data_IF_507455035556
#
_entry.id   IF_507455035556
#
_cell.length_a   1.000
_cell.length_b   1.000
_cell.length_c   1.000
_cell.angle_alpha   90.00
_cell.angle_beta   90.00
_cell.angle_gamma   90.00
#
_symmetry.space_group_name_H-M   'P 1'
#
loop_
_entity.id
_entity.type
_entity.pdbx_description
1 polymer ?
#
# COMPACT_ATOMS: atom_id res chain seq x y z
N UNK A 1 2.78 -10.23 -2.00
CA UNK A 1 3.16 -8.94 -1.38
C UNK A 1 2.50 -9.00 -0.20
N UNK A 2 3.22 -8.76 1.18
CA UNK A 2 2.97 -8.84 2.99
C UNK A 2 2.24 -7.48 3.02
N UNK A 3 1.24 -7.28 2.66
CA UNK A 3 0.39 -6.09 2.81
C UNK A 3 -0.96 -6.43 3.15
N UNK A 4 -1.63 -6.34 4.62
CA UNK A 4 -3.04 -7.18 4.48
C UNK A 4 -3.75 -6.12 4.54
N UNK A 5 -3.95 -4.91 4.56
CA UNK A 5 -4.95 -3.80 4.30
C UNK A 5 -5.15 -3.41 2.90
N UNK A 6 -4.52 -4.22 1.56
CA UNK A 6 -5.04 -4.24 -0.23
C UNK A 6 -6.35 -4.10 -0.23
N UNK A 7 -6.97 -3.65 -0.42
CA UNK A 7 -8.60 -2.87 -1.05
C UNK A 7 -8.21 -3.96 -3.01
N UNK A 8 -8.25 -4.69 -3.04
CA UNK A 8 -8.59 -5.41 -3.88
C UNK A 8 -9.54 -4.81 -4.80
N UNK A 9 -9.27 -4.34 -6.29
CA UNK A 9 -10.39 -3.74 -7.33
C UNK A 9 -11.17 -2.84 -6.88
N UNK A 10 -10.57 -1.70 -5.84
CA UNK A 10 -11.30 -0.50 -5.06
C UNK A 10 -12.21 0.11 -6.46
N UNK A 11 -13.27 0.68 -5.71
CA UNK A 11 -14.09 1.44 -6.86
C UNK A 11 -13.84 2.71 -6.77
N UNK A 12 -13.08 3.00 -6.15
CA UNK A 12 -13.13 4.70 -6.08
C UNK A 12 -11.56 4.63 -6.81
N UNK A 13 -10.78 3.77 -6.36
CA UNK A 13 -9.73 4.02 -7.18
C UNK A 13 -9.68 4.01 -8.72
N UNK A 14 -10.15 2.92 -9.32
CA UNK A 14 -11.15 2.06 -10.51
C UNK A 14 -11.83 3.49 -10.96
N UNK A 15 -12.48 3.68 -10.55
CA UNK A 15 -13.16 4.90 -10.93
C UNK A 15 -12.70 6.55 -11.16
N UNK A 16 -11.72 6.55 -10.32
CA UNK A 16 -10.67 7.76 -10.37
C UNK A 16 -9.65 7.59 -11.86
N UNK A 17 -9.43 6.56 -11.80
CA UNK A 17 -8.26 6.28 -13.16
C UNK A 17 -9.11 6.59 -14.47
N UNK A 18 -10.40 6.46 -14.24
CA UNK A 18 -11.47 6.04 -15.43
C UNK A 18 -11.84 7.22 -15.78
N UNK A 19 -11.68 8.58 -14.76
CA UNK A 19 -12.25 9.63 -15.11
C UNK A 19 -11.40 10.56 -15.60
N UNK A 20 -9.86 9.94 -15.30
CA UNK A 20 -8.95 11.06 -16.34
C UNK A 20 -8.54 10.72 -17.71
N UNK A 21 -9.56 10.63 -18.08
CA UNK A 21 -9.54 10.54 -19.38
C UNK A 21 -8.01 9.68 -20.48
N UNK A 22 -7.38 10.91 -20.24
CA UNK A 22 -5.71 10.73 -21.05
C UNK A 22 -5.15 9.20 -20.06
N UNK A 23 -5.02 9.71 -19.03
CA UNK A 23 -3.84 8.57 -18.16
C UNK A 23 -4.24 6.76 -18.22
N UNK A 24 -3.04 6.39 -18.46
CA UNK A 24 -3.22 5.03 -18.49
C UNK A 24 -2.57 4.01 -17.19
N UNK A 25 -2.09 5.14 -16.49
CA UNK A 25 -1.69 3.63 -15.09
C UNK A 25 -1.91 5.03 -13.87
N UNK A 26 -2.28 4.20 -12.91
CA UNK A 26 -2.61 4.96 -11.42
C UNK A 26 -1.82 4.04 -11.07
N UNK A 27 -1.26 4.66 -9.60
CA UNK A 27 -0.97 4.26 -7.73
C UNK A 27 -1.32 4.94 -6.63
N UNK A 28 -1.83 4.21 -5.62
CA UNK A 28 -1.64 4.65 -4.63
C UNK A 28 -1.04 4.59 -3.82
N UNK A 29 -0.72 5.88 -2.93
CA UNK A 29 0.48 7.46 -2.51
C UNK A 29 0.07 6.77 -1.22
N UNK A 30 0.74 7.45 0.30
CA UNK A 30 0.66 7.22 1.00
C UNK A 30 2.04 8.17 1.87
N UNK A 31 2.03 9.35 2.69
CA UNK A 31 2.86 10.15 2.97
C UNK A 31 3.72 9.00 4.18
N UNK A 32 4.85 9.50 3.62
CA UNK A 32 6.20 9.06 4.63
C UNK A 32 6.18 9.27 5.80
N UNK A 33 5.92 8.30 6.61
CA UNK A 33 5.83 9.12 8.36
C UNK A 33 7.23 9.85 8.67
N UNK A 34 8.11 9.74 8.11
CA UNK A 34 9.91 10.54 8.39
C UNK A 34 10.72 10.04 7.43
N UNK A 35 12.03 10.94 6.93
CA UNK A 35 13.11 10.96 5.96
C UNK A 35 13.65 8.98 6.08
N UNK A 36 13.56 8.84 7.11
CA UNK A 36 14.55 7.46 7.19
C UNK A 36 13.79 6.60 6.72
N UNK A 37 12.27 6.42 6.54
CA UNK A 37 11.12 5.87 6.25
C UNK A 37 11.74 4.69 4.93
N UNK A 38 12.03 3.66 4.84
CA UNK A 38 12.04 2.30 4.01
C UNK A 38 11.10 2.32 3.12
N UNK A 39 10.40 3.38 2.00
CA UNK A 39 9.52 2.85 0.91
C UNK A 39 10.14 3.83 -0.13
N UNK A 40 9.54 3.31 -1.18
CA UNK A 40 10.30 3.60 -2.25
C UNK A 40 9.23 5.34 -2.96
N UNK A 41 9.56 6.21 -3.56
CA UNK A 41 8.91 7.61 -3.94
C UNK A 41 8.73 8.03 -5.15
N UNK A 42 7.42 8.83 -4.74
CA UNK A 42 7.17 9.17 -6.32
C UNK A 42 8.06 10.36 -6.94
N UNK A 43 8.06 9.67 -7.68
CA UNK A 43 8.95 11.22 -8.45
C UNK A 43 9.09 11.85 -9.82
N UNK A 44 9.33 13.09 -10.22
CA UNK A 44 9.06 13.08 -12.16
C UNK A 44 10.99 12.58 -11.86
N UNK A 45 11.50 12.02 -13.00
CA UNK A 45 12.67 11.94 -13.63
C UNK A 45 12.25 12.45 -15.14
N UNK A 46 13.29 13.28 -15.47
CA UNK A 46 13.43 13.64 -17.26
C UNK A 46 12.16 14.03 -17.39
N UNK A 47 11.24 14.93 -16.74
CA UNK A 47 9.34 14.96 -17.11
C UNK A 47 8.55 13.99 -16.77
N UNK A 48 9.33 12.59 -16.59
CA UNK A 48 8.31 11.14 -16.53
C UNK A 48 8.53 10.45 -15.15
N UNK A 49 6.80 10.37 -15.39
CA UNK A 49 6.47 10.21 -13.54
C UNK A 49 7.27 8.78 -13.34
N UNK A 50 8.36 8.65 -12.11
CA UNK A 50 8.40 7.20 -11.77
C UNK A 50 8.50 7.26 -10.22
N UNK A 51 8.83 5.57 -9.92
CA UNK A 51 9.19 5.61 -8.65
C UNK A 51 10.95 5.59 -8.36
N UNK A 52 11.36 6.11 -7.53
CA UNK A 52 12.81 6.13 -7.22
C UNK A 52 12.66 5.15 -5.65
N UNK A 53 13.58 4.17 -5.82
CA UNK A 53 13.45 3.63 -4.17
C UNK A 53 13.95 4.09 -3.44
N UNK A 54 14.40 3.94 -2.28
CA UNK A 54 14.79 4.27 -0.81
C UNK A 54 16.70 4.20 -1.12
N UNK A 55 16.72 2.94 -1.15
CA UNK A 55 17.90 2.71 -1.30
C UNK A 55 18.93 3.47 -2.58
N UNK A 56 17.89 4.51 -3.76
CA UNK A 56 19.19 5.08 -4.79
C UNK A 56 18.48 6.34 -4.48
N UNK A 57 17.31 7.10 -3.67
CA UNK A 57 17.77 8.21 -3.15
C UNK A 57 18.68 8.86 -2.54
N UNK A 58 19.36 9.64 -3.20
CA UNK A 58 20.52 10.56 -2.41
C UNK A 58 19.66 11.29 -1.29
N UNK A 59 20.90 11.19 0.05
CA UNK A 59 20.74 12.25 1.30
C UNK A 59 19.94 13.12 1.34
N UNK A 60 21.00 14.17 -0.10
CA UNK A 60 20.06 15.37 0.08
C UNK A 60 18.93 15.13 -0.28
N UNK A 61 17.79 14.75 -0.85
CA UNK A 61 16.29 14.47 -1.51
C UNK A 61 16.11 13.81 -0.27
N UNK A 62 16.32 13.02 0.23
CA UNK A 62 15.79 12.21 1.29
C UNK A 62 15.51 13.43 2.73
N UNK A 63 16.19 14.26 3.11
CA UNK A 63 16.06 15.01 4.22
C UNK A 63 15.35 16.48 3.71
N UNK A 64 15.47 16.66 2.61
CA UNK A 64 14.66 17.55 1.83
C UNK A 64 13.27 17.97 2.20
N UNK A 65 13.14 19.16 2.46
CA UNK A 65 11.55 19.77 3.19
C UNK A 65 11.64 21.27 2.37
N UNK A 66 9.96 21.47 2.46
CA UNK A 66 9.09 22.24 1.87
C UNK A 66 9.03 23.44 3.25
N UNK A 67 9.18 24.74 2.95
CA UNK A 67 8.87 26.05 3.57
C UNK A 67 8.04 25.46 4.94
N UNK A 68 6.89 25.03 5.05
CA UNK A 68 6.12 24.42 6.04
C UNK A 68 6.79 22.99 6.98
N UNK A 69 7.95 22.90 6.77
CA UNK A 69 8.84 21.71 7.49
C UNK A 69 7.94 20.56 6.43
N UNK A 70 7.59 20.08 6.02
CA UNK A 70 6.77 18.67 5.32
C UNK A 70 7.59 18.19 4.58
N UNK A 71 8.05 16.94 4.06
CA UNK A 71 9.04 16.04 3.17
C UNK A 71 9.03 16.61 1.39
N UNK A 72 9.82 17.43 0.95
CA UNK A 72 9.59 17.40 -0.28
C UNK A 72 8.86 16.25 -0.99
N UNK A 73 10.10 15.18 -0.68
CA UNK A 73 9.88 13.74 -1.52
C UNK A 73 9.54 13.13 -0.73
N UNK A 74 7.70 12.94 -0.17
CA UNK A 74 6.37 12.31 0.79
C UNK A 74 6.04 11.61 0.31
N UNK A 75 5.65 11.48 -1.03
CA UNK A 75 5.09 10.40 -1.62
C UNK A 75 5.21 8.93 -1.45
N UNK A 76 4.99 8.29 -0.38
CA UNK A 76 5.40 7.19 -0.80
C UNK A 76 4.61 6.10 -1.70
N UNK A 77 5.60 5.25 -2.44
CA UNK A 77 5.11 3.98 -3.43
C UNK A 77 4.68 2.59 -2.36
N UNK A 78 3.36 2.58 -2.08
CA UNK A 78 3.10 1.59 -1.31
C UNK A 78 2.34 0.00 -2.46
N UNK A 79 3.03 -0.09 -3.59
CA UNK A 79 2.84 -0.92 -4.83
C UNK A 79 1.88 -1.24 -4.80
N UNK A 80 0.69 -0.66 -4.96
CA UNK A 80 -1.12 -0.55 -5.47
C UNK A 80 -1.06 -0.08 -6.54
N UNK A 81 -1.13 -0.82 -7.54
CA UNK A 81 -1.01 0.02 -8.97
C UNK A 81 -2.46 -0.70 -9.89
N UNK A 82 -3.10 0.50 -10.63
CA UNK A 82 -3.75 0.37 -11.42
C UNK A 82 -3.42 0.48 -13.35
N UNK A 83 -3.19 -0.38 -13.97
CA UNK A 83 -2.94 0.05 -15.57
C UNK A 83 -4.26 -0.69 -16.34
N UNK A 84 -4.87 0.53 -17.55
CA UNK A 84 -5.89 0.51 -18.29
C UNK A 84 -5.31 -0.82 -19.49
N UNK A 85 -5.50 -1.88 -19.98
CA UNK A 85 -5.69 -2.55 -20.71
C UNK A 85 -4.93 -2.11 -21.86
N UNK A 86 -5.56 -0.62 -22.81
CA UNK A 86 -4.48 0.05 -23.28
C UNK A 86 -2.99 0.05 -23.32
N UNK A 87 -2.91 0.32 -21.81
CA UNK A 87 -0.94 0.42 -20.97
C UNK A 87 0.02 -0.92 -21.17
N UNK A 88 -1.08 -1.80 -20.40
CA UNK A 88 -0.53 -2.95 -20.60
C UNK A 88 -0.08 -3.41 -22.61
N UNK A 89 -1.21 -3.41 -22.85
CA UNK A 89 -0.73 -3.49 -24.47
C UNK A 89 0.50 -2.78 -24.82
N UNK A 90 0.89 -1.49 -24.81
CA UNK A 90 1.34 -0.92 -24.50
C UNK A 90 3.27 -1.47 -24.01
N UNK A 91 2.99 -2.09 -23.31
CA UNK A 91 4.29 -2.48 -22.59
C UNK A 91 5.05 -4.09 -22.80
N UNK A 92 3.57 -4.74 -23.75
CA UNK A 92 4.31 -6.02 -24.08
C UNK A 92 5.18 -6.17 -25.14
N UNK A 93 5.65 -4.68 -25.81
CA UNK A 93 7.01 -4.90 -26.53
C UNK A 93 8.13 -4.26 -25.47
N UNK A 94 7.91 -3.80 -24.69
CA UNK A 94 8.65 -3.27 -23.89
C UNK A 94 9.39 -4.20 -22.89
N UNK A 95 10.45 -4.00 -22.39
CA UNK A 95 11.46 -4.72 -21.06
C UNK A 95 11.84 -4.01 -20.23
N UNK A 96 11.42 -4.57 -19.33
CA UNK A 96 11.80 -3.79 -17.31
C UNK A 96 12.83 -3.70 -17.18
N UNK A 97 13.70 -2.86 -16.49
CA UNK A 97 15.09 -2.86 -16.49
C UNK A 97 15.08 -4.05 -15.25
N UNK A 98 16.65 -4.68 -15.53
CA UNK A 98 16.39 -5.59 -14.35
C UNK A 98 17.69 -4.54 -12.82
N UNK A 99 16.94 -4.84 -11.84
CA UNK A 99 17.64 -4.34 -10.54
C UNK A 99 18.11 -5.29 -9.81
N UNK A 100 19.44 -5.04 -9.46
CA UNK A 100 20.13 -5.89 -8.90
C UNK A 100 20.93 -5.30 -6.77
N UNK A 101 20.66 -6.54 -6.18
CA UNK A 101 20.99 -6.31 -5.20
C UNK A 101 21.61 -7.26 -4.20
N UNK A 102 22.82 -6.77 -3.41
CA UNK A 102 23.57 -7.95 -2.81
C UNK A 102 22.66 -8.29 -1.43
N UNK A 103 22.38 -9.71 -1.68
CA UNK A 103 22.06 -10.56 -0.02
C UNK A 103 23.28 -11.08 0.50
N UNK A 104 22.86 -11.51 1.78
CA UNK A 104 23.38 -11.81 3.11
C UNK A 104 23.05 -13.22 2.82
N UNK A 105 23.72 -14.63 2.61
CA UNK A 105 23.28 -15.86 2.93
C UNK A 105 23.57 -16.45 3.76
N UNK A 106 23.44 -16.88 5.32
CA UNK A 106 24.08 -17.69 6.05
C UNK A 106 24.80 -16.40 6.76
N UNK A 107 24.61 -15.23 6.66
CA UNK A 107 25.70 -14.49 7.48
C UNK A 107 26.64 -14.11 6.61
N UNK A 108 26.42 -14.26 5.47
CA UNK A 108 27.66 -13.77 4.67
C UNK A 108 27.35 -13.16 3.11
N UNK A 109 27.76 -11.98 3.30
CA UNK A 109 27.10 -11.29 1.51
C UNK A 109 28.00 -11.76 0.54
N UNK A 110 27.32 -12.70 0.11
CA UNK A 110 27.61 -13.80 -1.11
C UNK A 110 26.73 -13.97 -2.26
N UNK A 111 25.49 -13.12 -2.32
CA UNK A 111 24.64 -13.56 -3.02
C UNK A 111 23.86 -12.10 -3.97
N UNK A 112 23.45 -12.22 -5.04
CA UNK A 112 23.11 -11.21 -5.91
C UNK A 112 21.76 -11.93 -6.29
N UNK A 113 20.22 -10.64 -5.89
CA UNK A 113 18.98 -11.00 -6.15
C UNK A 113 18.81 -9.77 -7.28
N UNK A 114 18.31 -10.19 -8.28
CA UNK A 114 17.65 -9.69 -9.67
C UNK A 114 16.24 -9.54 -9.35
N UNK A 115 15.53 -8.14 -9.75
CA UNK A 115 14.57 -8.24 -9.87
C UNK A 115 13.64 -6.87 -11.07
N UNK A 116 12.55 -7.49 -11.33
CA UNK A 116 12.07 -6.28 -12.09
C UNK A 116 10.87 -6.02 -11.44
N UNK A 117 11.03 -4.79 -11.56
CA UNK A 117 9.87 -3.65 -10.50
C UNK A 117 8.81 -3.25 -11.69
N UNK A 118 7.31 -3.78 -11.27
CA UNK A 118 6.25 -3.27 -11.73
C UNK A 118 6.15 -1.73 -12.17
N UNK A 119 6.50 -1.15 -11.54
CA UNK A 119 6.52 0.84 -11.16
C UNK A 119 7.77 1.35 -12.44
N UNK A 120 8.73 0.45 -12.61
CA UNK A 120 9.03 0.76 -14.10
C UNK A 120 8.58 1.21 -15.26
N UNK A 121 7.19 0.45 -15.28
CA UNK A 121 6.36 0.62 -16.16
C UNK A 121 5.78 2.11 -16.18
N UNK A 122 5.92 2.96 -15.32
CA UNK A 122 5.58 4.63 -15.82
C UNK A 122 6.19 5.31 -15.83
N UNK A 123 7.62 5.24 -16.51
CA UNK A 123 7.90 6.14 -17.49
C UNK A 123 7.87 5.86 -18.52
N UNK A 124 7.81 4.09 -18.78
CA UNK A 124 7.50 3.73 -20.62
C UNK A 124 6.19 4.51 -20.62
N UNK A 125 5.35 4.39 -19.54
CA UNK A 125 3.78 4.82 -20.40
C UNK A 125 3.21 6.12 -20.14
N UNK A 126 4.29 7.17 -19.73
CA UNK A 126 4.38 8.52 -19.65
C UNK A 126 3.54 9.06 -18.65
N UNK A 127 2.39 8.64 -18.43
CA UNK A 127 1.63 8.99 -17.26
C UNK A 127 1.12 8.56 -15.99
N UNK A 128 0.69 8.57 -15.14
CA UNK A 128 0.58 8.05 -13.71
C UNK A 128 -0.50 8.52 -12.77
N UNK A 129 -1.16 8.47 -12.11
CA UNK A 129 -2.07 9.25 -11.67
C UNK A 129 -1.74 8.66 -9.92
N UNK A 130 -1.24 10.00 -9.12
CA UNK A 130 -1.14 9.21 -7.81
C UNK A 130 -2.29 9.45 -6.87
N UNK A 131 -2.67 8.32 -6.66
CA UNK A 131 -4.40 8.20 -5.86
C UNK A 131 -3.89 8.39 -4.48
N UNK A 132 -3.91 9.42 -3.19
CA UNK A 132 -3.50 9.68 -2.15
C UNK A 132 -4.36 8.70 -1.88
N UNK A 133 -3.95 7.76 -0.36
CA UNK A 133 -4.83 7.06 0.44
C UNK A 133 -4.48 7.72 2.14
N UNK A 134 -5.44 6.94 2.73
CA UNK A 134 -5.52 7.14 4.09
C UNK A 134 -4.51 5.91 4.49
N UNK A 135 -3.02 5.87 5.32
CA UNK A 135 -2.11 5.27 5.38
C UNK A 135 -2.77 4.10 6.37
N UNK A 136 -3.59 4.05 7.69
CA UNK A 136 -4.06 3.31 8.17
C UNK A 136 -5.05 2.81 7.77
N UNK A 137 -5.69 3.04 6.84
CA UNK A 137 -7.06 2.00 6.41
C UNK A 137 -5.86 1.37 4.67
N UNK A 138 -4.87 1.45 4.72
CA UNK A 138 -4.74 0.59 3.32
C UNK A 138 -3.28 0.27 3.03
N UNK A 139 -2.09 0.41 4.25
CA UNK A 139 -1.10 0.40 4.15
C UNK A 139 -0.17 -0.45 5.61
N UNK A 140 -0.33 -1.26 5.94
CA UNK A 140 -0.55 -2.72 6.52
C UNK A 140 1.24 -3.54 6.35
N UNK A 141 2.47 -3.03 6.06
CA UNK A 141 3.34 -3.81 5.86
C UNK A 141 4.00 -5.09 6.43
N UNK A 142 4.46 -6.26 5.89
CA UNK A 142 5.17 -7.05 6.95
C UNK A 142 6.41 -7.28 6.38
N UNK A 143 7.86 -6.56 7.08
CA UNK A 143 8.82 -6.69 7.00
C UNK A 143 9.49 -7.17 7.96
N UNK A 144 9.42 -7.82 8.80
CA UNK A 144 9.98 -7.86 10.04
C UNK A 144 9.24 -9.33 10.89
N UNK A 145 9.77 -9.49 11.46
CA UNK A 145 9.19 -11.10 12.68
C UNK A 145 8.72 -10.35 13.51
N UNK A 146 9.22 -8.97 14.42
CA UNK A 146 8.89 -8.51 15.24
C UNK A 146 9.15 -6.90 15.07
N UNK A 147 8.68 -6.25 16.23
CA UNK A 147 8.23 -4.83 16.36
C UNK A 147 7.92 -3.86 15.03
N UNK A 148 8.37 -3.16 14.03
CA UNK A 148 7.49 -2.22 13.58
C UNK A 148 7.31 -3.16 12.47
N UNK A 149 5.88 -3.02 11.51
CA UNK A 149 5.88 -3.73 10.28
C UNK A 149 6.10 -5.28 9.94
N UNK A 150 5.54 -5.78 11.38
CA UNK A 150 5.79 -6.96 11.92
C UNK A 150 4.42 -7.64 11.73
N UNK A 151 3.97 -9.22 11.70
CA UNK A 151 2.72 -9.63 11.32
C UNK A 151 1.53 -9.05 12.85
N UNK A 152 2.41 -8.55 14.26
CA UNK A 152 1.86 -7.99 14.93
C UNK A 152 0.71 -7.21 14.87
N UNK A 153 2.01 -5.98 14.37
CA UNK A 153 1.52 -4.82 13.77
C UNK A 153 0.50 -4.95 12.81
N UNK A 154 0.82 -5.12 11.71
CA UNK A 154 -0.30 -5.95 10.96
C UNK A 154 -1.77 -6.19 11.24
N UNK A 155 -1.89 -7.36 12.08
CA UNK A 155 -3.16 -7.78 12.84
C UNK A 155 -3.30 -6.93 13.97
N UNK A 156 -3.13 -5.75 14.30
CA UNK A 156 -3.69 -5.02 15.07
C UNK A 156 -4.14 -3.81 14.25
N UNK A 157 -3.48 -3.70 12.80
CA UNK A 157 -3.93 -1.96 12.46
C UNK A 157 -5.58 -2.99 11.62
N UNK A 158 -5.59 -4.10 11.12
CA UNK A 158 -6.67 -4.78 10.58
C UNK A 158 -7.91 -5.13 11.82
N UNK A 159 -7.58 -5.08 13.00
CA UNK A 159 -8.40 -4.83 14.10
C UNK A 159 -9.10 -3.92 14.13
N UNK A 160 -8.34 -2.93 13.95
CA UNK A 160 -8.55 -1.20 14.34
C UNK A 160 -9.33 -0.71 13.95
N UNK A 161 -9.27 -1.43 12.19
CA UNK A 161 -9.59 -0.88 11.00
C UNK A 161 -11.53 -1.30 10.85
N UNK A 162 -11.51 -2.73 11.22
CA UNK A 162 -12.67 -3.43 11.38
C UNK A 162 -13.39 -2.90 12.78
N UNK A 163 -12.88 -2.49 13.90
CA UNK A 163 -13.55 -1.97 14.90
C UNK A 163 -14.20 -0.73 14.23
N UNK A 164 -13.60 0.12 13.71
CA UNK A 164 -14.44 1.32 13.08
C UNK A 164 -15.34 1.31 11.97
N UNK A 165 -15.40 -0.11 11.15
CA UNK A 165 -16.52 -0.22 10.74
C UNK A 165 -17.65 -0.67 11.47
N UNK A 166 -16.99 -1.94 12.74
CA UNK A 166 -18.19 -1.87 12.96
C UNK A 166 -18.85 -0.73 14.34
N UNK A 167 -18.07 0.14 14.70
CA UNK A 167 -18.76 0.98 14.88
C UNK A 167 -19.71 2.21 14.36
N UNK A 168 -19.28 2.35 13.38
CA UNK A 168 -20.12 2.99 12.27
C UNK A 168 -21.35 2.84 11.50
N UNK A 169 -21.09 0.77 11.81
CA UNK A 169 -22.44 0.37 12.12
C UNK A 169 -23.54 0.15 13.17
N UNK A 170 -22.91 0.79 14.33
CA UNK A 170 -23.69 1.05 15.46
C UNK A 170 -23.66 -0.23 16.75
N UNK A 171 -22.16 -1.35 16.78
CA UNK A 171 -22.04 -1.84 17.21
C UNK A 171 -21.08 -1.62 19.03
N UNK A 172 -21.77 -2.02 19.78
CA UNK A 172 -20.84 -1.82 21.03
C UNK A 172 -19.48 -2.13 21.15
N UNK A 173 -18.35 -1.42 21.10
CA UNK A 173 -17.06 -2.45 20.64
C UNK A 173 -16.34 -2.18 22.11
N UNK A 174 -15.66 -3.27 22.39
CA UNK A 174 -14.59 -3.56 23.62
C UNK A 174 -13.15 -3.25 22.80
N UNK A 175 -12.21 -2.42 23.32
CA UNK A 175 -11.56 -1.77 22.51
C UNK A 175 -10.18 -2.87 23.32
N UNK A 176 -9.96 -3.68 24.20
CA UNK A 176 -9.71 -5.04 24.60
C UNK A 176 -9.61 -6.22 23.64
N UNK A 177 -10.63 -6.23 23.26
CA UNK A 177 -10.81 -6.95 22.08
C UNK A 177 -10.19 -7.04 20.22
N UNK A 178 -9.82 -7.75 19.95
CA UNK A 178 -9.46 -8.11 18.16
C UNK A 178 -10.52 -8.21 18.01
N UNK A 179 -11.13 -7.71 16.50
CA UNK A 179 -12.22 -8.13 15.90
C UNK A 179 -11.60 -8.13 13.93
N UNK A 180 -12.87 -8.92 13.56
CA UNK A 180 -12.55 -9.64 12.47
C UNK A 180 -13.85 -9.73 11.78
N UNK A 181 -13.93 -8.69 10.43
CA UNK A 181 -15.17 -9.20 9.29
C UNK A 181 -14.72 -9.53 8.52
N UNK A 182 -15.33 -10.63 8.07
CA UNK A 182 -15.19 -11.48 7.38
C UNK A 182 -15.40 -10.78 5.45
N UNK A 183 -14.27 -11.22 4.84
CA UNK A 183 -14.93 -10.41 3.43
C UNK A 183 -15.68 -10.68 2.76
N UNK A 184 -16.40 -11.76 3.08
CA UNK A 184 -17.56 -12.23 2.44
C UNK A 184 -18.61 -11.38 2.98
N UNK A 185 -18.61 -11.43 3.50
CA UNK A 185 -19.77 -10.24 4.91
C UNK A 185 -19.72 -8.39 4.02
N UNK A 186 -18.39 -7.87 4.16
CA UNK A 186 -18.18 -6.61 3.74
C UNK A 186 -16.91 -6.68 3.35
N UNK A 187 -16.79 -5.91 2.17
CA UNK A 187 -15.63 -5.22 1.66
C UNK A 187 -14.64 -4.60 2.49
N UNK A 188 -15.74 -2.98 2.58
CA UNK A 188 -14.94 -1.64 3.10
C UNK A 188 -15.97 -1.00 4.13
N UNK A 189 -16.53 -2.14 5.00
CA UNK A 189 -17.86 -2.16 6.19
C UNK A 189 -19.10 -1.67 5.82
N UNK A 190 -19.38 -1.86 4.54
CA UNK A 190 -20.57 -1.78 3.91
C UNK A 190 -21.47 -2.53 4.44
N UNK A 191 -22.73 -2.48 4.07
CA UNK A 191 -23.85 -3.55 4.97
C UNK A 191 -24.01 -4.39 6.10
N UNK A 192 -23.08 -3.54 7.51
CA UNK A 192 -23.14 -4.09 8.50
C UNK A 192 -24.33 -3.94 9.35
N UNK A 193 -24.45 -2.79 9.13
CA UNK A 193 -25.62 -2.07 10.16
C UNK A 193 -26.68 -2.56 10.83
N UNK A 194 -27.16 -3.75 9.69
CA UNK A 194 -28.73 -4.56 9.21
C UNK A 194 -28.04 -6.55 9.83
N UNK A 195 -26.88 -6.93 9.85
CA UNK A 195 -26.23 -7.84 10.18
C UNK A 195 -25.18 -8.38 11.28
N UNK A 196 -25.08 -7.55 12.42
CA UNK A 196 -24.27 -7.92 13.47
C UNK A 196 -24.58 -9.23 14.50
N UNK A 197 -24.45 -10.16 13.72
CA UNK A 197 -24.11 -11.26 14.76
C UNK A 197 -22.74 -11.37 15.12
N UNK A 198 -22.57 -11.29 16.41
CA UNK A 198 -21.61 -11.46 17.26
C UNK A 198 -21.27 -13.76 17.42
N UNK A 199 -20.23 -14.02 16.94
CA UNK A 199 -19.45 -15.04 17.27
C UNK A 199 -18.21 -14.95 17.49
N UNK A 200 -18.22 -15.97 19.15
CA UNK A 200 -16.68 -15.77 19.73
C UNK A 200 -15.93 -16.78 19.19
N UNK A 201 -15.02 -16.31 18.58
CA UNK A 201 -14.10 -17.21 18.21
C UNK A 201 -12.36 -17.71 18.88
N UNK A 202 -12.51 -18.32 20.31
CA UNK A 202 -11.54 -18.27 20.96
C UNK A 202 -12.03 -17.08 22.33
N UNK A 203 -11.01 -17.22 23.17
CA UNK A 203 -10.84 -16.47 24.12
C UNK A 203 -10.72 -14.59 23.90
N UNK A 204 -10.28 -14.50 22.68
CA UNK A 204 -9.91 -12.68 22.43
C UNK A 204 -10.04 -12.47 20.91
N UNK A 205 -10.66 -13.33 19.94
CA UNK A 205 -11.10 -12.67 18.76
C UNK A 205 -12.87 -12.88 18.66
N UNK A 206 -13.65 -11.95 17.88
CA UNK A 206 -14.79 -11.93 17.69
C UNK A 206 -14.79 -12.13 16.16
N UNK A 207 -15.39 -12.73 15.38
CA UNK A 207 -15.40 -12.60 14.09
C UNK A 207 -17.02 -12.58 13.77
N UNK A 208 -17.33 -11.77 12.69
CA UNK A 208 -18.90 -11.83 12.49
C UNK A 208 -19.28 -11.91 11.04
N UNK A 209 -19.72 -13.13 11.20
CA UNK A 209 -20.18 -14.01 9.80
C UNK A 209 -21.67 -13.95 9.26
N UNK A 210 -21.91 -13.34 7.72
CA UNK A 210 -23.14 -13.37 7.78
C UNK A 210 -24.46 -14.43 7.82
#
# INVERSE_FOLDING_TARGET
VDKALVKVCDPAFVGALASTGNMISASKVVHKRNAAEKVGIFAFQNKKPGVVEYSDLPEKYREMTNPDGSLTFDGGNIAIHLFKMEGLRKLQSSSLPWHTARKTVCGIENSWKFEQFLFDAFPLLGTMLPFGVVREDEFSPVKNAEGHDSPKTAREMIGKLHREWLRKAGAKINQAKLYEVSPTLSYAGEGLSNRVFERELGKNILEFDP
#
